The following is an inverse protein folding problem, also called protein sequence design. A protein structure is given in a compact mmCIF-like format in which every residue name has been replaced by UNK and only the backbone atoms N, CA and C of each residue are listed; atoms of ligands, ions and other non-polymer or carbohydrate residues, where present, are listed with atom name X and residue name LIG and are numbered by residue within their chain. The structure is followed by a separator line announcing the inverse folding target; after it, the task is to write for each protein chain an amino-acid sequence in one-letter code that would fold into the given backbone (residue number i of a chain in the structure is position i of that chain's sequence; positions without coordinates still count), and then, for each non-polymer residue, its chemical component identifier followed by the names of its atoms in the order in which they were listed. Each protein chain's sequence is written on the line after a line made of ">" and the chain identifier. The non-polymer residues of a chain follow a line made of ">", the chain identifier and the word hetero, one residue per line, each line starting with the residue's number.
data_IF_083956523284
#
_entry.id   IF_083956523284
#
_cell.length_a   1.000
_cell.length_b   1.000
_cell.length_c   1.000
_cell.angle_alpha   90.00
_cell.angle_beta   90.00
_cell.angle_gamma   90.00
#
_symmetry.space_group_name_H-M   'P 1'
#
loop_
_entity.id
_entity.type
_entity.pdbx_description
1 polymer ?
#
# COMPACT_ATOMS: atom_id res chain seq x y z
N UNK A 1 -9.10 -1.38 26.90
CA UNK A 1 -7.82 -1.56 26.79
C UNK A 1 -6.67 -0.17 26.37
N UNK A 2 -6.39 0.40 26.57
CA UNK A 2 -6.10 2.02 25.78
C UNK A 2 -4.79 1.27 25.57
N UNK A 3 -4.58 2.01 24.11
CA UNK A 3 -2.95 1.40 23.50
C UNK A 3 -1.96 2.49 23.94
N UNK A 4 -1.08 2.35 24.23
CA UNK A 4 -0.04 3.03 24.52
C UNK A 4 0.45 4.43 23.41
N UNK A 5 0.14 5.75 23.84
CA UNK A 5 0.17 6.55 22.81
C UNK A 5 1.89 6.86 23.10
N UNK A 6 2.76 6.17 21.92
CA UNK A 6 4.18 6.82 22.11
C UNK A 6 4.18 8.40 21.57
N UNK A 7 4.40 8.66 22.76
CA UNK A 7 5.49 10.12 22.56
C UNK A 7 6.22 10.07 21.66
N UNK A 8 5.98 11.19 20.62
CA UNK A 8 6.69 11.58 19.92
C UNK A 8 7.77 12.54 20.09
N UNK A 9 8.94 12.01 20.08
CA UNK A 9 10.29 12.63 20.77
C UNK A 9 11.24 13.97 20.01
N UNK A 10 10.79 15.41 20.65
CA UNK A 10 11.05 16.36 19.50
C UNK A 10 12.88 16.60 20.30
N UNK A 11 13.47 16.78 19.22
CA UNK A 11 14.81 16.99 19.00
C UNK A 11 15.16 18.25 19.80
N UNK A 12 16.35 18.90 20.12
CA UNK A 12 16.47 20.22 20.89
C UNK A 12 16.32 21.36 19.88
N UNK A 13 16.09 21.15 18.81
CA UNK A 13 16.12 22.43 17.48
C UNK A 13 14.58 22.27 17.43
N UNK A 14 13.83 21.75 17.74
CA UNK A 14 12.46 21.76 17.85
C UNK A 14 11.78 21.13 16.98
N UNK A 15 12.47 19.64 16.16
CA UNK A 15 11.77 19.27 15.44
C UNK A 15 11.78 17.59 15.61
N UNK A 16 10.36 17.83 15.03
CA UNK A 16 10.41 15.92 15.16
C UNK A 16 11.17 14.96 15.00
N UNK A 17 12.00 13.78 16.13
CA UNK A 17 12.91 13.02 15.68
C UNK A 17 12.54 11.99 14.92
N UNK A 18 12.74 12.07 13.62
CA UNK A 18 12.46 10.87 12.73
C UNK A 18 12.83 9.56 13.38
N UNK A 19 11.97 8.75 13.57
CA UNK A 19 12.35 7.41 13.83
C UNK A 19 13.41 6.77 12.70
N UNK A 20 14.66 7.03 12.73
CA UNK A 20 15.34 6.45 12.03
C UNK A 20 15.32 4.82 11.88
N UNK A 21 14.88 4.53 10.43
CA UNK A 21 14.63 3.26 10.14
C UNK A 21 15.55 2.32 10.29
N UNK A 22 15.25 0.96 10.79
CA UNK A 22 16.41 0.16 10.42
C UNK A 22 17.13 -0.11 8.90
N UNK A 23 18.26 -0.24 9.33
CA UNK A 23 18.95 -0.34 8.02
C UNK A 23 18.35 -0.81 6.88
N UNK A 24 17.87 -2.63 7.19
CA UNK A 24 17.32 -3.46 6.40
C UNK A 24 15.73 -2.83 6.04
N UNK A 25 15.28 -1.85 6.81
CA UNK A 25 13.81 -1.87 6.43
C UNK A 25 14.65 -0.27 4.81
N UNK A 26 15.00 0.60 5.81
CA UNK A 26 15.77 1.23 4.66
C UNK A 26 16.20 0.47 3.41
N UNK A 27 16.89 0.18 3.33
CA UNK A 27 16.70 -1.11 1.90
C UNK A 27 16.23 -0.96 1.41
N UNK A 28 14.86 -2.37 1.58
CA UNK A 28 13.64 -2.98 1.62
C UNK A 28 13.04 -1.60 0.65
N UNK A 29 12.56 -0.65 1.76
CA UNK A 29 12.00 0.32 1.08
C UNK A 29 12.29 0.98 -0.27
N UNK A 30 13.78 1.29 -0.45
CA UNK A 30 14.18 1.80 -1.23
C UNK A 30 14.25 0.63 -2.64
N UNK A 31 14.96 -0.38 -2.44
CA UNK A 31 14.78 -1.59 -3.89
C UNK A 31 13.43 -1.64 -4.13
N UNK A 32 12.39 -1.35 -3.22
CA UNK A 32 11.08 -1.66 -3.67
C UNK A 32 10.31 -0.09 -4.43
N UNK A 33 10.53 1.06 -3.96
CA UNK A 33 10.46 2.04 -4.81
C UNK A 33 11.44 1.97 -5.87
N UNK A 34 12.57 1.42 -6.27
CA UNK A 34 13.16 1.32 -7.84
C UNK A 34 12.48 0.67 -8.27
N UNK A 35 11.84 -0.59 -7.46
CA UNK A 35 10.97 -1.29 -8.37
C UNK A 35 9.61 -1.11 -9.14
N UNK A 36 8.90 -0.12 -8.30
CA UNK A 36 7.58 0.67 -8.68
C UNK A 36 8.04 1.84 -9.55
N UNK A 37 8.85 2.38 -8.97
CA UNK A 37 9.50 3.31 -10.44
C UNK A 37 9.72 2.87 -11.73
N UNK A 38 10.07 1.48 -12.02
CA UNK A 38 10.77 1.18 -13.46
C UNK A 38 9.16 0.11 -13.70
N UNK A 39 8.62 0.00 -12.89
CA UNK A 39 7.23 -0.34 -13.08
C UNK A 39 6.04 0.70 -13.80
N UNK A 40 6.13 1.37 -13.40
CA UNK A 40 5.36 2.69 -14.03
C UNK A 40 5.75 3.44 -15.02
N UNK A 41 7.55 3.37 -15.04
CA UNK A 41 7.32 4.16 -16.55
C UNK A 41 7.81 3.09 -17.53
N UNK A 42 7.36 1.69 -17.14
CA UNK A 42 7.09 0.63 -18.23
C UNK A 42 5.67 0.70 -18.55
N UNK A 43 4.46 1.40 -17.48
CA UNK A 43 2.98 0.74 -18.21
C UNK A 43 3.00 2.90 -17.49
N UNK A 44 2.81 3.45 -18.59
CA UNK A 44 2.64 4.97 -18.52
C UNK A 44 0.78 5.11 -18.37
N UNK A 45 0.06 3.98 -18.46
CA UNK A 45 -1.31 4.56 -18.76
C UNK A 45 -1.83 3.47 -17.57
N UNK A 46 -1.29 3.16 -16.37
CA UNK A 46 -1.31 2.80 -15.50
C UNK A 46 -0.90 3.88 -14.49
N UNK A 47 -2.37 4.15 -13.42
CA UNK A 47 -1.93 4.63 -12.02
C UNK A 47 -2.03 4.23 -10.70
N UNK A 48 -2.23 2.84 -10.92
CA UNK A 48 -2.10 1.54 -9.68
C UNK A 48 -1.29 1.02 -10.15
N UNK A 49 -0.54 0.14 -9.12
CA UNK A 49 -0.16 -1.16 -8.94
C UNK A 49 -0.61 -2.06 -7.81
N UNK A 50 -0.85 -3.28 -7.87
CA UNK A 50 -0.57 -4.50 -6.85
C UNK A 50 0.56 -5.07 -7.11
N UNK A 51 1.29 -5.19 -5.85
CA UNK A 51 2.51 -6.33 -5.79
C UNK A 51 2.33 -7.10 -4.62
N UNK A 52 2.63 -8.38 -3.94
CA UNK A 52 3.56 -8.59 -3.15
C UNK A 52 4.11 -7.57 -2.35
N UNK A 53 4.03 -7.72 -1.00
CA UNK A 53 5.14 -7.30 0.23
C UNK A 53 6.70 -7.57 0.12
N UNK A 54 7.27 -6.87 0.16
CA UNK A 54 8.80 -7.39 0.51
C UNK A 54 8.89 -7.57 1.88
N UNK A 55 9.40 -8.33 2.20
CA UNK A 55 10.39 -8.35 3.80
C UNK A 55 11.18 -7.06 4.04
N UNK A 56 10.75 -6.41 5.37
CA UNK A 56 10.54 -5.34 5.70
C UNK A 56 10.87 -4.04 4.69
N UNK A 57 9.90 -3.85 3.77
CA UNK A 57 9.56 -2.88 3.32
C UNK A 57 9.03 -1.18 3.56
N UNK A 58 8.42 -2.11 4.68
CA UNK A 58 7.34 -0.75 5.79
C UNK A 58 7.54 -1.63 7.31
N UNK A 59 7.50 -0.36 7.71
CA UNK A 59 8.07 -0.45 9.48
C UNK A 59 6.39 -1.93 9.79
N UNK A 60 7.10 -2.78 10.20
CA UNK A 60 5.77 -3.72 10.80
C UNK A 60 5.84 -4.98 10.10
N UNK A 61 6.43 -4.89 8.72
CA UNK A 61 6.29 -5.73 7.71
C UNK A 61 6.92 -7.18 7.67
N UNK A 62 7.08 -7.77 8.54
CA UNK A 62 7.80 -9.26 9.13
C UNK A 62 8.19 -9.85 7.83
N UNK A 63 8.42 -11.07 7.72
CA UNK A 63 9.05 -12.19 6.97
C UNK A 63 7.65 -13.24 6.94
N UNK A 64 6.77 -13.18 8.61
CA UNK A 64 5.32 -13.68 8.50
C UNK A 64 4.27 -13.18 7.96
N UNK A 65 4.48 -11.78 7.81
CA UNK A 65 2.98 -11.05 6.92
C UNK A 65 3.37 -11.51 5.43
N UNK A 66 4.39 -11.49 5.05
CA UNK A 66 4.82 -11.66 3.71
C UNK A 66 4.48 -13.22 3.42
N UNK A 67 4.75 -13.92 4.18
CA UNK A 67 4.73 -15.59 4.15
C UNK A 67 2.90 -15.57 4.53
N UNK A 68 1.90 -14.80 4.85
CA UNK A 68 0.72 -14.73 5.23
C UNK A 68 0.47 -14.09 4.03
N UNK A 69 0.80 -13.63 2.89
CA UNK A 69 0.43 -12.96 1.99
C UNK A 69 0.16 -11.62 1.92
N UNK A 70 0.60 -10.77 2.55
CA UNK A 70 0.31 -9.53 2.29
C UNK A 70 0.56 -8.91 1.15
N UNK A 71 0.00 -7.77 0.32
CA UNK A 71 0.00 -7.16 -0.41
C UNK A 71 0.30 -6.06 0.08
N UNK A 72 0.98 -4.93 -0.91
CA UNK A 72 0.75 -3.38 -1.69
C UNK A 72 -0.24 -2.78 -2.86
N UNK A 73 -0.94 -2.09 -2.56
CA UNK A 73 -1.35 -1.33 -3.31
C UNK A 73 -1.08 0.50 -2.85
N UNK A 74 -0.67 0.22 -4.57
CA UNK A 74 0.11 1.34 -4.71
C UNK A 74 -0.58 2.44 -5.92
N UNK A 75 -0.49 3.76 -5.45
CA UNK A 75 -0.98 4.83 -6.20
C UNK A 75 -0.24 5.43 -6.45
N UNK A 76 0.15 6.19 -7.89
CA UNK A 76 1.11 7.16 -8.14
C UNK A 76 0.09 7.99 -8.62
N UNK A 77 0.69 9.56 -8.10
CA UNK A 77 -0.30 10.45 -8.15
C UNK A 77 0.38 11.29 -9.40
N UNK A 78 1.96 11.66 -9.44
CA UNK A 78 3.09 12.32 -10.12
C UNK A 78 4.36 11.02 -10.33
N UNK A 79 4.82 10.99 -11.49
CA UNK A 79 6.64 10.47 -11.67
C UNK A 79 7.28 11.78 -10.10
N UNK A 80 7.69 9.61 -9.34
CA UNK A 80 8.56 10.06 -8.48
C UNK A 80 7.59 10.56 -7.12
N UNK A 81 5.89 10.42 -6.90
CA UNK A 81 4.88 10.94 -5.90
C UNK A 81 4.40 9.59 -5.87
N UNK A 82 4.66 8.47 -4.74
CA UNK A 82 3.64 7.67 -4.29
C UNK A 82 2.92 7.33 -3.40
N UNK A 83 1.41 7.13 -3.24
CA UNK A 83 1.24 6.48 -1.75
C UNK A 83 1.11 4.92 -1.97
N UNK A 84 1.21 4.11 -0.93
CA UNK A 84 1.25 3.05 -0.54
C UNK A 84 0.39 2.81 0.21
N UNK A 85 -0.68 1.56 0.57
CA UNK A 85 -1.59 0.91 1.32
C UNK A 85 -1.28 -0.41 1.59
N UNK A 86 -1.50 -1.19 2.86
CA UNK A 86 -1.00 -2.63 3.19
C UNK A 86 -2.30 -2.98 2.99
N UNK A 87 -2.81 -4.24 2.58
CA UNK A 87 -3.75 -5.36 2.54
C UNK A 87 -2.95 -6.74 2.79
N UNK A 88 -4.66 -7.30 3.36
CA UNK A 88 -4.15 -9.19 2.82
C UNK A 88 -5.49 -9.91 2.23
N UNK A 89 -5.11 -9.72 1.14
CA UNK A 89 -6.17 -10.25 -0.45
C UNK A 89 -6.64 -12.12 0.11
N UNK A 90 -7.88 -12.36 0.36
CA UNK A 90 -8.03 -13.73 0.28
C UNK A 90 -7.41 -14.68 -0.84
N UNK A 91 -7.03 -13.98 -1.95
CA UNK A 91 -6.07 -14.51 -3.04
C UNK A 91 -5.60 -13.69 -3.56
N UNK A 92 -4.62 -14.15 -4.64
CA UNK A 92 -4.11 -13.26 -5.57
C UNK A 92 -4.70 -12.36 -6.46
N UNK A 93 -4.97 -10.85 -6.19
CA UNK A 93 -5.99 -9.79 -7.13
C UNK A 93 -5.41 -10.14 -8.82
N UNK A 94 -6.67 -10.02 -9.33
CA UNK A 94 -5.99 -10.00 -10.57
C UNK A 94 -4.86 -8.41 -10.84
N UNK A 95 -4.14 -8.45 -11.95
CA UNK A 95 -3.30 -7.10 -12.43
C UNK A 95 -4.33 -6.68 -13.79
N UNK A 96 -5.13 -5.78 -12.88
CA UNK A 96 -5.86 -4.78 -13.77
C UNK A 96 -6.21 -3.56 -12.82
N UNK A 97 -6.26 -2.54 -13.99
CA UNK A 97 -6.19 -1.07 -13.41
C UNK A 97 -7.34 -0.64 -12.42
N UNK A 98 -8.71 -0.85 -13.03
CA UNK A 98 -10.07 -0.84 -12.02
C UNK A 98 -9.98 -1.67 -10.53
N UNK A 99 -9.51 -2.88 -10.68
CA UNK A 99 -9.34 -3.40 -9.54
C UNK A 99 -7.88 -2.90 -8.71
N UNK A 100 -6.80 -2.48 -9.27
CA UNK A 100 -5.98 -2.16 -8.39
C UNK A 100 -6.22 -0.15 -7.79
N UNK A 101 -7.27 0.08 -8.63
CA UNK A 101 -7.87 1.27 -7.96
C UNK A 101 -8.91 0.70 -6.93
N UNK A 102 -9.98 0.00 -7.23
CA UNK A 102 -11.09 -0.37 -6.23
C UNK A 102 -10.43 -0.57 -4.78
N UNK A 103 -9.29 -1.80 -4.83
CA UNK A 103 -8.17 -2.13 -3.97
C UNK A 103 -7.65 -1.28 -2.86
N UNK A 104 -7.09 -0.35 -3.68
CA UNK A 104 -6.33 0.62 -2.92
C UNK A 104 -7.30 1.27 -1.95
N UNK A 105 -8.46 1.70 -2.66
CA UNK A 105 -9.39 3.02 -1.48
C UNK A 105 -9.88 1.60 -0.82
N UNK A 106 -10.44 0.69 -1.08
CA UNK A 106 -11.17 0.05 0.21
C UNK A 106 -9.69 -0.78 1.33
N UNK A 107 -8.54 -0.58 0.94
CA UNK A 107 -7.36 -0.62 1.86
C UNK A 107 -7.02 0.85 2.99
N UNK A 108 -7.20 1.83 2.04
CA UNK A 108 -7.01 3.07 2.33
C UNK A 108 -8.44 3.51 3.32
N UNK A 109 -9.76 2.68 3.02
CA UNK A 109 -10.81 2.65 4.16
C UNK A 109 -10.77 1.67 5.40
N UNK A 110 -10.66 0.70 5.02
CA UNK A 110 -10.23 0.02 5.82
C UNK A 110 -8.99 0.17 7.24
N UNK A 111 -7.99 1.23 6.77
CA UNK A 111 -7.16 1.35 7.76
C UNK A 111 -7.40 2.71 8.55
N UNK A 112 -8.67 3.28 7.96
CA UNK A 112 -8.98 4.52 8.60
C UNK A 112 -10.17 4.07 9.69
N UNK A 113 -10.69 2.85 8.98
CA UNK A 113 -11.95 2.05 10.13
C UNK A 113 -10.98 1.28 11.43
N UNK A 114 -9.59 1.15 11.14
CA UNK A 114 -9.29 0.01 12.07
C UNK A 114 -9.69 -1.27 12.01
N UNK A 115 -10.32 -1.47 10.90
CA UNK A 115 -10.63 -3.05 10.19
C UNK A 115 -9.47 -3.56 9.26
N UNK A 116 -8.80 -4.02 8.79
CA UNK A 116 -7.55 -4.44 8.10
C UNK A 116 -8.63 -5.68 6.59
N UNK A 117 -9.80 -5.77 7.24
CA UNK A 117 -10.52 -7.16 6.32
C UNK A 117 -11.52 -6.40 5.33
N UNK A 118 -11.26 -6.66 4.16
CA UNK A 118 -11.45 -6.53 2.99
C UNK A 118 -12.24 -7.18 2.27
N UNK A 119 -13.65 -7.08 2.19
CA UNK A 119 -14.07 -8.80 1.86
C UNK A 119 -14.32 -8.83 0.03
N UNK A 120 -14.34 -10.15 -0.63
CA UNK A 120 -14.38 -9.44 -2.35
C UNK A 120 -15.36 -9.51 -2.44
N UNK A 121 -16.46 -9.32 -2.02
CA UNK A 121 -17.98 -8.56 -2.84
C UNK A 121 -17.68 -7.33 -2.63
N UNK A 122 -16.80 -6.55 -2.07
CA UNK A 122 -16.92 -4.93 -1.90
C UNK A 122 -15.70 -4.49 -3.03
N UNK A 123 -14.40 -5.62 -2.90
CA UNK A 123 -13.51 -5.68 -4.06
C UNK A 123 -14.95 -5.31 -5.85
N UNK A 124 -14.87 -5.86 -5.96
CA UNK A 124 -15.56 -6.28 -7.13
C UNK A 124 -16.81 -5.40 -7.15
N UNK A 125 -18.19 -5.43 -6.30
CA UNK A 125 -18.47 -4.17 -6.66
C UNK A 125 -18.37 -2.59 -6.63
N UNK A 126 -16.59 -2.35 -6.01
CA UNK A 126 -16.10 -1.24 -6.53
C UNK A 126 -15.66 -1.33 -7.56
N UNK A 127 -15.00 -2.35 -8.02
CA UNK A 127 -14.32 -2.23 -9.26
C UNK A 127 -15.68 -2.19 -10.94
N UNK A 128 -16.49 -2.68 -10.72
CA UNK A 128 -17.52 -2.50 -11.48
C UNK A 128 -18.37 -1.07 -11.49
N UNK A 129 -18.43 -0.79 -10.06
CA UNK A 129 -18.99 0.92 -10.22
C UNK A 129 -17.53 2.02 -10.98
N UNK A 130 -15.98 1.46 -11.33
CA UNK A 130 -14.98 2.42 -11.74
C UNK A 130 -14.66 1.56 -13.35
N UNK A 131 -15.54 0.55 -13.18
CA UNK A 131 -15.56 0.11 -15.19
C UNK A 131 -16.24 1.24 -15.40
N UNK A 132 -16.17 1.56 -16.98
CA UNK A 132 -15.96 2.75 -17.35
C UNK A 132 -17.73 1.88 -18.19
N UNK A 133 -18.50 2.30 -17.89
CA UNK A 133 -19.93 2.12 -17.78
C UNK A 133 -19.76 2.90 -19.73
N UNK A 134 -20.03 1.85 -20.30
CA UNK A 134 -20.23 1.42 -21.82
C UNK A 134 -21.10 2.87 -22.73
N UNK A 135 -20.71 3.60 -22.98
CA UNK A 135 -21.07 4.48 -23.91
C UNK A 135 -22.13 3.28 -25.10
N UNK A 136 -23.72 3.44 -24.86
CA UNK A 136 -24.72 2.61 -25.51
C UNK A 136 -24.20 2.05 -26.64
#
# INVERSE_FOLDING_TARGET
>A
MTAPRTRLRIRPDGRAETPRLKPEVAQATEKASDGDAAWFAAHPDRSHRLRPAIINELPGISAADVAAGTWIAIRQLMPGFRIRTVFTPPSPPPDDESIAHALFDLAIEAQRSGNPHVPIGDILARADAMAPRGRA
#
